data_IF_980373918654
#
_entry.id   IF_980373918654
#
_cell.length_a   1.000
_cell.length_b   1.000
_cell.length_c   1.000
_cell.angle_alpha   90.00
_cell.angle_beta   90.00
_cell.angle_gamma   90.00
#
_symmetry.space_group_name_H-M   'P 1'
#
loop_
_entity.id
_entity.type
_entity.pdbx_description
1 polymer ?
#
# COMPACT_ATOMS: atom_id res chain seq x y z
N UNK A 1 90.72 33.09 -34.26
CA UNK A 1 90.05 33.16 -32.88
C UNK A 1 89.03 32.93 -32.81
N UNK A 2 88.30 31.59 -33.04
CA UNK A 2 86.63 31.43 -33.20
C UNK A 2 86.10 30.58 -31.77
N UNK A 3 85.07 31.69 -31.50
CA UNK A 3 84.04 30.82 -30.42
C UNK A 3 83.19 29.93 -31.07
N UNK A 4 83.12 28.85 -30.55
CA UNK A 4 82.10 27.99 -30.62
C UNK A 4 80.73 28.18 -29.35
N UNK A 5 80.13 28.58 -29.75
CA UNK A 5 78.52 28.40 -29.17
C UNK A 5 77.88 26.91 -29.28
N UNK A 6 77.61 26.63 -28.01
CA UNK A 6 77.06 24.93 -27.67
C UNK A 6 75.72 25.16 -27.94
N UNK A 7 74.66 24.94 -28.45
CA UNK A 7 73.04 25.00 -28.08
C UNK A 7 72.78 23.73 -27.00
N UNK A 8 72.14 23.89 -26.52
CA UNK A 8 71.48 23.25 -25.33
C UNK A 8 70.26 23.25 -25.74
N UNK A 9 69.72 22.04 -26.48
CA UNK A 9 68.54 22.08 -26.45
C UNK A 9 67.61 20.64 -25.27
N UNK A 10 67.05 21.79 -24.39
CA UNK A 10 66.08 21.08 -24.17
C UNK A 10 64.85 20.42 -23.93
N UNK A 11 64.65 18.71 -24.38
CA UNK A 11 63.60 18.39 -24.32
C UNK A 11 62.54 18.36 -23.42
N UNK A 12 61.12 18.94 -23.40
CA UNK A 12 60.17 18.81 -22.45
C UNK A 12 59.51 17.76 -22.90
N UNK A 13 59.59 16.45 -22.02
CA UNK A 13 58.86 15.36 -22.19
C UNK A 13 57.11 15.96 -21.37
N UNK A 14 56.13 15.82 -22.37
CA UNK A 14 54.91 16.45 -21.53
C UNK A 14 54.36 14.85 -21.11
N UNK A 15 54.17 14.77 -19.96
CA UNK A 15 53.54 13.62 -19.42
C UNK A 15 51.88 13.68 -19.72
N UNK A 16 51.46 12.94 -20.80
CA UNK A 16 50.02 13.27 -20.64
C UNK A 16 49.48 12.06 -19.87
N UNK A 17 48.62 12.79 -18.71
CA UNK A 17 48.46 11.75 -18.02
C UNK A 17 46.70 11.29 -18.07
N UNK A 18 46.39 10.03 -18.73
CA UNK A 18 45.56 9.58 -19.52
C UNK A 18 44.34 9.23 -17.44
N UNK A 19 43.62 9.91 -17.54
CA UNK A 19 42.78 9.72 -16.73
C UNK A 19 41.88 8.56 -16.85
N UNK A 20 42.25 7.35 -16.58
CA UNK A 20 41.28 6.38 -16.87
C UNK A 20 40.07 6.82 -16.29
N UNK A 21 38.96 7.25 -17.02
CA UNK A 21 37.58 7.43 -16.03
C UNK A 21 37.11 5.81 -15.76
N UNK A 22 37.16 5.36 -14.64
CA UNK A 22 36.19 4.09 -13.87
C UNK A 22 35.30 4.30 -14.85
N UNK A 23 34.37 3.26 -15.26
CA UNK A 23 33.22 3.41 -15.76
C UNK A 23 32.33 3.48 -13.95
N UNK A 24 31.84 4.36 -13.91
CA UNK A 24 30.79 4.15 -13.20
C UNK A 24 29.83 3.22 -13.26
N UNK A 25 29.90 1.99 -12.89
CA UNK A 25 28.44 1.20 -12.92
C UNK A 25 27.33 2.13 -12.25
N UNK A 26 26.46 2.78 -12.78
CA UNK A 26 25.25 2.71 -12.23
C UNK A 26 24.79 1.61 -12.11
N UNK A 27 24.48 1.11 -10.82
CA UNK A 27 23.82 -0.19 -10.54
C UNK A 27 22.31 -0.57 -11.77
N UNK A 28 21.72 -1.80 -11.94
CA UNK A 28 20.54 -1.91 -12.37
C UNK A 28 19.38 -1.25 -11.60
N UNK A 29 18.51 -0.90 -12.61
CA UNK A 29 17.62 -0.02 -12.07
C UNK A 29 16.10 -0.52 -11.59
N UNK A 30 15.41 -0.45 -10.40
CA UNK A 30 14.81 -0.70 -10.09
C UNK A 30 13.35 0.15 -9.69
N UNK A 31 12.13 0.11 -10.04
CA UNK A 31 11.10 1.18 -10.21
C UNK A 31 10.28 0.58 -9.06
N UNK A 32 9.56 1.55 -8.29
CA UNK A 32 8.40 1.77 -7.29
C UNK A 32 7.41 2.67 -7.84
N UNK A 33 6.30 2.14 -8.08
CA UNK A 33 5.23 2.71 -8.44
C UNK A 33 4.31 2.72 -7.42
N UNK A 34 3.82 3.89 -6.79
CA UNK A 34 2.58 3.96 -5.51
C UNK A 34 1.17 5.11 -5.90
N UNK A 35 0.08 4.43 -5.29
CA UNK A 35 -1.13 5.19 -5.67
C UNK A 35 -0.78 6.77 -4.88
N UNK A 36 -0.34 7.22 -3.96
CA UNK A 36 0.04 8.10 -3.54
C UNK A 36 1.56 8.30 -2.72
N UNK A 37 1.85 9.70 -2.86
CA UNK A 37 2.89 10.07 -1.93
C UNK A 37 2.90 10.59 -0.40
N UNK A 38 1.45 10.60 -0.34
CA UNK A 38 0.35 10.98 0.97
C UNK A 38 0.32 10.46 2.22
N UNK A 39 -0.08 9.27 1.97
CA UNK A 39 -0.60 7.95 2.33
C UNK A 39 0.66 7.17 3.16
N UNK A 40 0.84 7.66 4.41
CA UNK A 40 1.95 7.14 5.27
C UNK A 40 2.17 5.94 5.11
N UNK A 41 1.54 4.92 4.69
CA UNK A 41 1.86 3.65 3.98
C UNK A 41 2.38 3.58 2.83
N UNK A 42 2.26 4.09 1.71
CA UNK A 42 3.34 3.97 0.76
C UNK A 42 4.81 4.97 0.81
N UNK A 43 4.50 5.89 1.95
CA UNK A 43 5.80 6.87 2.35
C UNK A 43 6.54 5.95 2.82
N UNK A 44 5.93 4.82 3.83
CA UNK A 44 6.88 3.30 4.04
C UNK A 44 7.45 3.08 3.14
N UNK A 45 6.50 2.43 2.27
CA UNK A 45 7.23 1.38 1.33
C UNK A 45 8.14 1.83 0.54
N UNK A 46 7.76 3.29 0.24
CA UNK A 46 8.80 3.47 -0.89
C UNK A 46 10.38 3.89 0.42
N UNK A 47 10.88 4.20 1.38
CA UNK A 47 11.59 4.15 2.46
C UNK A 47 12.17 2.77 2.43
N UNK A 48 11.40 1.53 2.51
CA UNK A 48 11.75 0.17 2.68
C UNK A 48 12.46 -0.16 1.27
N UNK A 49 11.76 0.24 0.13
CA UNK A 49 11.88 0.27 -1.37
C UNK A 49 13.82 0.26 -1.54
N UNK A 50 13.71 1.77 -1.50
CA UNK A 50 15.03 2.66 -1.53
C UNK A 50 16.13 2.69 -0.62
N UNK A 51 15.79 2.13 0.36
CA UNK A 51 16.68 1.42 1.72
C UNK A 51 17.44 -0.40 1.13
N UNK A 52 16.34 -0.65 0.51
CA UNK A 52 17.11 -1.86 0.09
C UNK A 52 17.77 -2.10 -1.04
N UNK A 53 16.85 -1.28 -2.05
CA UNK A 53 17.44 -0.94 -3.38
C UNK A 53 19.10 -0.68 -3.20
N UNK A 54 19.37 -0.03 -2.43
CA UNK A 54 20.52 1.06 -1.93
C UNK A 54 21.29 -0.42 -1.30
N UNK A 55 21.18 -1.01 -0.57
CA UNK A 55 21.67 -2.19 0.13
C UNK A 55 22.54 -3.37 -1.01
N UNK A 56 21.65 -3.40 -2.14
CA UNK A 56 21.98 -4.44 -3.08
C UNK A 56 22.77 -3.84 -3.82
N UNK A 57 23.38 -2.51 -4.08
CA UNK A 57 23.34 -1.70 -4.82
C UNK A 57 22.78 -1.68 -6.64
N UNK A 58 21.34 -1.76 -6.38
CA UNK A 58 20.14 -1.46 -7.16
C UNK A 58 20.16 0.36 -7.33
N UNK A 59 19.82 0.69 -8.23
CA UNK A 59 19.83 2.31 -8.31
C UNK A 59 17.79 2.24 -8.55
N UNK A 60 17.37 2.91 -7.31
CA UNK A 60 16.11 2.76 -7.14
C UNK A 60 15.86 4.42 -7.88
N UNK A 61 13.97 4.49 -8.64
CA UNK A 61 13.39 4.81 -8.90
C UNK A 61 12.03 5.18 -8.78
N UNK A 62 11.50 5.66 -8.12
CA UNK A 62 10.12 5.79 -7.45
C UNK A 62 9.51 6.46 -7.81
N UNK A 63 8.03 6.93 -8.00
CA UNK A 63 7.03 7.28 -8.51
C UNK A 63 5.55 7.20 -8.01
N UNK A 64 4.91 8.17 -7.99
CA UNK A 64 3.43 7.84 -7.32
C UNK A 64 2.71 8.70 -8.57
N UNK A 65 1.24 7.98 -8.24
CA UNK A 65 0.29 8.60 -8.52
C UNK A 65 -0.09 10.23 -7.79
N UNK A 66 -1.13 10.71 -8.09
CA UNK A 66 -1.53 12.37 -7.29
C UNK A 66 -2.29 11.96 -6.19
N UNK A 67 -2.81 11.04 -6.49
CA UNK A 67 -4.10 10.61 -5.60
C UNK A 67 -4.12 9.75 -6.00
N UNK A 68 -4.71 8.88 -4.76
CA UNK A 68 -5.56 7.22 -5.12
C UNK A 68 -6.81 7.06 -6.65
N UNK A 69 -6.70 6.52 -7.30
CA UNK A 69 -7.64 6.13 -8.11
C UNK A 69 -6.41 7.28 -9.89
N UNK A 70 -5.38 7.66 -9.22
CA UNK A 70 -4.25 8.57 -10.59
C UNK A 70 -3.96 7.12 -11.76
N UNK A 71 -4.62 6.27 -12.35
CA UNK A 71 -3.97 5.28 -13.11
C UNK A 71 -3.65 6.20 -14.48
N UNK A 72 -3.44 7.25 -14.91
CA UNK A 72 -3.10 7.73 -15.85
C UNK A 72 -1.94 8.33 -15.51
N UNK A 73 -1.12 8.52 -14.04
CA UNK A 73 -0.13 8.50 -13.70
C UNK A 73 0.36 7.99 -13.10
N UNK A 74 0.37 6.67 -12.86
CA UNK A 74 0.66 5.38 -12.96
C UNK A 74 1.08 4.75 -14.03
N UNK A 75 0.66 4.92 -15.30
CA UNK A 75 1.09 4.43 -16.55
C UNK A 75 1.94 5.34 -16.80
N UNK A 76 2.42 6.75 -17.20
CA UNK A 76 3.00 7.18 -17.57
C UNK A 76 4.12 7.45 -16.06
N UNK A 77 4.17 6.77 -15.25
CA UNK A 77 5.70 6.34 -14.45
C UNK A 77 5.85 4.49 -14.89
N UNK A 78 5.20 4.02 -15.01
CA UNK A 78 5.66 2.41 -15.38
C UNK A 78 6.42 3.11 -17.25
N UNK A 79 5.77 3.49 -18.20
CA UNK A 79 6.69 4.13 -19.02
C UNK A 79 7.39 4.37 -19.53
N UNK A 80 8.49 5.47 -18.24
CA UNK A 80 9.34 6.20 -18.09
C UNK A 80 10.02 4.96 -17.39
N UNK A 81 10.28 4.07 -16.69
CA UNK A 81 10.96 3.51 -15.91
C UNK A 81 11.27 2.22 -17.41
N UNK A 82 10.20 1.68 -17.91
CA UNK A 82 10.49 1.14 -19.55
C UNK A 82 11.28 1.61 -20.08
N UNK A 83 11.58 3.46 -20.26
CA UNK A 83 11.90 4.40 -21.42
C UNK A 83 13.42 4.02 -20.21
N UNK A 84 13.39 4.02 -19.10
CA UNK A 84 14.77 3.94 -18.50
C UNK A 84 15.84 2.43 -18.39
N UNK A 85 14.90 1.32 -18.70
CA UNK A 85 15.64 0.32 -18.63
C UNK A 85 15.34 -0.66 -17.92
N UNK A 86 14.42 0.19 -16.70
CA UNK A 86 14.46 -0.66 -14.91
C UNK A 86 14.53 -2.42 -15.64
N UNK A 87 15.41 -3.08 -14.51
CA UNK A 87 15.05 -4.42 -14.50
C UNK A 87 14.17 -4.99 -13.74
N UNK A 88 13.59 -3.84 -12.73
CA UNK A 88 11.92 -4.85 -12.19
C UNK A 88 11.15 -2.98 -11.69
N UNK A 89 10.07 -3.91 -11.23
CA UNK A 89 8.76 -2.68 -11.04
C UNK A 89 7.98 -3.19 -10.15
N UNK A 90 7.83 -2.33 -9.15
CA UNK A 90 6.80 -2.97 -8.06
C UNK A 90 5.89 -1.98 -7.82
N UNK A 91 4.74 -2.55 -8.44
CA UNK A 91 3.74 -1.56 -8.56
C UNK A 91 2.62 -1.78 -7.48
N UNK A 92 1.73 -0.58 -7.03
CA UNK A 92 0.28 -0.65 -6.35
C UNK A 92 -0.68 0.18 -7.34
N UNK A 93 -1.30 -0.99 -7.65
CA UNK A 93 -2.17 -0.29 -9.01
C UNK A 93 -3.50 0.35 -7.73
N UNK A 94 -3.68 1.45 -8.10
CA UNK A 94 -5.52 2.25 -8.27
C UNK A 94 -6.03 1.65 -8.79
N UNK A 95 -5.78 1.23 -10.14
CA UNK A 95 -6.56 0.67 -11.00
C UNK A 95 -6.45 -1.16 -11.14
N UNK A 96 -7.10 -2.24 -10.58
CA UNK A 96 -6.54 -3.12 -11.13
C UNK A 96 -6.92 -3.97 -12.44
N UNK A 97 -7.63 -3.30 -13.25
CA UNK A 97 -7.80 -3.76 -14.83
C UNK A 97 -7.37 -2.77 -15.61
N UNK A 98 -7.54 -1.73 -15.25
CA UNK A 98 -6.99 -0.83 -16.49
C UNK A 98 -5.59 -0.51 -16.66
N UNK A 99 -4.27 -0.87 -15.26
CA UNK A 99 -3.40 -0.79 -15.78
C UNK A 99 -2.70 -1.81 -16.58
N UNK A 100 -3.46 -3.19 -16.65
CA UNK A 100 -2.76 -4.42 -17.08
C UNK A 100 -2.80 -4.20 -18.65
N UNK A 101 -2.96 -3.64 -19.26
CA UNK A 101 -2.05 -3.18 -20.92
C UNK A 101 -0.72 -2.75 -20.50
N UNK A 102 -0.40 -1.99 -19.72
CA UNK A 102 0.31 -0.88 -19.23
C UNK A 102 1.61 -2.07 -18.56
N UNK A 103 1.16 -3.17 -17.86
CA UNK A 103 2.34 -3.81 -17.32
C UNK A 103 2.85 -4.97 -18.22
N UNK A 104 1.45 -5.40 -18.98
CA UNK A 104 2.17 -6.41 -20.37
C UNK A 104 3.30 -5.45 -21.14
N UNK A 105 3.01 -4.01 -21.28
CA UNK A 105 4.30 -3.65 -22.27
C UNK A 105 5.54 -3.61 -21.61
N UNK A 106 5.44 -3.09 -19.98
CA UNK A 106 6.74 -3.56 -19.07
C UNK A 106 6.93 -5.07 -19.26
N UNK A 107 6.77 -6.29 -19.43
CA UNK A 107 6.91 -7.55 -19.22
C UNK A 107 7.37 -7.94 -20.38
N UNK A 108 6.99 -7.53 -21.99
CA UNK A 108 6.96 -7.41 -23.05
C UNK A 108 8.19 -7.25 -23.34
N UNK A 109 8.84 -5.77 -22.84
CA UNK A 109 9.95 -5.40 -22.82
C UNK A 109 11.31 -6.12 -21.83
N UNK A 110 10.71 -7.91 -21.56
CA UNK A 110 11.51 -7.96 -20.11
C UNK A 110 11.91 -7.38 -18.76
N UNK A 111 11.12 -6.20 -18.27
CA UNK A 111 10.92 -5.93 -17.04
C UNK A 111 10.07 -6.61 -16.21
N UNK A 112 10.76 -7.41 -15.13
CA UNK A 112 9.35 -8.38 -14.06
C UNK A 112 8.93 -7.54 -13.88
N UNK A 113 7.67 -7.50 -13.62
CA UNK A 113 6.77 -6.77 -12.66
C UNK A 113 5.94 -7.31 -11.88
N UNK A 114 6.52 -7.43 -10.23
CA UNK A 114 5.65 -7.46 -8.94
C UNK A 114 4.44 -6.17 -8.69
N UNK A 115 3.56 -7.03 -7.85
CA UNK A 115 2.35 -6.10 -7.36
C UNK A 115 2.50 -6.00 -6.17
N UNK A 116 2.93 -5.09 -5.24
CA UNK A 116 2.38 -5.02 -3.10
C UNK A 116 1.05 -4.52 -3.17
N UNK A 117 0.49 -4.76 -2.44
CA UNK A 117 -0.14 -4.62 -1.61
C UNK A 117 -1.83 -5.15 -2.11
N UNK A 118 -1.81 -4.20 -3.35
CA UNK A 118 -3.42 -4.44 -4.45
C UNK A 118 -2.78 -5.60 -5.48
N UNK A 119 -3.50 -6.89 -4.98
CA UNK A 119 -3.68 -7.73 -6.67
C UNK A 119 -4.00 -6.88 -8.18
N UNK A 120 -3.86 -7.52 -9.34
CA UNK A 120 -4.13 -7.03 -10.55
C UNK A 120 -5.57 -8.06 -10.96
N UNK A 121 -6.47 -7.65 -11.56
CA UNK A 121 -7.06 -8.61 -12.01
C UNK A 121 -7.32 -8.60 -13.74
N UNK A 122 -6.70 -10.00 -13.96
CA UNK A 122 -6.35 -11.34 -13.63
C UNK A 122 -5.09 -11.02 -13.00
N UNK A 123 -5.07 -11.80 -11.51
CA UNK A 123 -3.83 -12.17 -10.71
C UNK A 123 -2.04 -12.43 -11.87
N UNK A 124 -2.34 -12.82 -12.37
CA UNK A 124 -1.46 -13.52 -13.33
C UNK A 124 -0.71 -12.26 -14.28
N UNK A 125 -1.26 -11.38 -14.06
CA UNK A 125 -1.02 -10.23 -15.47
C UNK A 125 0.34 -9.93 -14.83
N UNK A 126 0.42 -10.03 -13.09
CA UNK A 126 1.84 -9.82 -13.05
C UNK A 126 2.99 -11.12 -12.74
N UNK A 127 3.99 -10.58 -12.59
CA UNK A 127 4.95 -11.86 -11.95
C UNK A 127 4.61 -12.63 -10.92
N UNK A 128 4.38 -11.71 -10.10
CA UNK A 128 4.08 -12.15 -8.93
C UNK A 128 3.29 -10.82 -7.97
N UNK A 129 2.73 -11.60 -6.96
CA UNK A 129 2.45 -10.43 -5.77
C UNK A 129 2.91 -10.50 -4.39
N UNK A 130 3.21 -9.84 -3.58
CA UNK A 130 3.34 -9.48 -2.64
C UNK A 130 2.59 -8.36 -1.77
N UNK A 131 2.03 -9.26 -0.83
CA UNK A 131 0.44 -8.69 -0.04
C UNK A 131 0.42 -9.18 1.22
N UNK A 132 -0.18 -8.58 1.82
CA UNK A 132 -1.10 -9.12 3.13
C UNK A 132 -2.12 -9.92 2.21
N UNK A 133 -2.99 -10.73 3.16
CA UNK A 133 -4.08 -11.23 2.36
C UNK A 133 -5.46 -10.16 2.93
N UNK A 134 -5.68 -9.26 1.86
CA UNK A 134 -6.86 -8.36 1.74
C UNK A 134 -8.11 -8.87 2.54
N UNK A 135 -8.76 -10.01 1.90
CA UNK A 135 -9.91 -10.15 2.74
C UNK A 135 -9.72 -11.32 3.86
N UNK A 136 -8.42 -11.76 4.23
CA UNK A 136 -8.54 -12.04 6.06
C UNK A 136 -8.34 -11.16 6.59
N UNK A 137 -7.63 -9.54 6.38
CA UNK A 137 -7.18 -8.48 6.82
C UNK A 137 -9.23 -7.77 6.94
N UNK A 138 -9.89 -7.89 6.34
CA UNK A 138 -11.32 -7.16 6.54
C UNK A 138 -11.79 -8.12 7.01
N UNK A 139 -11.44 -9.34 7.33
CA UNK A 139 -12.28 -10.96 7.85
C UNK A 139 -11.98 -10.36 9.26
N UNK A 140 -10.85 -10.34 10.14
CA UNK A 140 -10.49 -10.70 11.25
C UNK A 140 -10.98 -9.20 11.76
N UNK A 141 -11.22 -8.09 11.00
CA UNK A 141 -11.96 -6.79 11.96
C UNK A 141 -13.42 -7.22 11.91
N UNK A 142 -14.01 -7.53 10.91
CA UNK A 142 -15.44 -8.07 10.72
C UNK A 142 -15.72 -9.41 12.01
N UNK A 143 -14.86 -10.32 12.35
CA UNK A 143 -14.92 -10.94 13.54
C UNK A 143 -14.92 -10.08 14.59
N UNK A 144 -13.87 -9.60 15.00
CA UNK A 144 -14.27 -8.49 16.11
C UNK A 144 -15.00 -7.75 16.81
N UNK A 145 -15.23 -7.19 15.47
CA UNK A 145 -16.68 -6.15 15.58
C UNK A 145 -18.14 -7.11 16.14
N UNK A 146 -18.13 -8.20 14.78
CA UNK A 146 -19.05 -9.14 15.32
C UNK A 146 -18.78 -9.63 16.71
N UNK A 147 -17.86 -9.88 17.25
CA UNK A 147 -17.64 -10.39 18.89
C UNK A 147 -17.76 -9.10 19.78
N UNK A 148 -17.46 -8.37 19.64
CA UNK A 148 -17.76 -7.10 20.44
C UNK A 148 -18.90 -6.69 20.62
N UNK A 149 -20.15 -6.58 19.14
CA UNK A 149 -21.67 -6.13 19.53
C UNK A 149 -22.17 -7.14 20.37
N UNK A 150 -21.46 -8.75 20.30
CA UNK A 150 -22.86 -10.05 20.70
C UNK A 150 -23.69 -10.43 20.06
N UNK A 151 -24.86 -10.22 20.84
CA UNK A 151 -26.27 -10.14 20.54
C UNK A 151 -26.67 -9.38 19.33
N UNK A 152 -26.07 -7.73 20.04
CA UNK A 152 -26.66 -7.07 19.06
C UNK A 152 -25.94 -6.82 17.86
N UNK A 153 -24.99 -7.77 17.49
CA UNK A 153 -24.61 -7.61 15.88
C UNK A 153 -25.25 -7.94 15.17
N UNK A 154 -26.70 -7.85 15.36
CA UNK A 154 -27.67 -8.52 13.99
C UNK A 154 -28.31 -7.57 14.03
N UNK A 155 -28.65 -6.31 14.90
CA UNK A 155 -29.31 -5.35 14.53
C UNK A 155 -28.29 -3.79 14.08
N UNK A 156 -27.26 -4.45 14.54
CA UNK A 156 -26.25 -2.70 14.26
C UNK A 156 -26.00 -2.10 13.04
N UNK A 157 -26.24 -1.43 13.31
CA UNK A 157 -26.03 0.19 11.94
C UNK A 157 -24.30 0.73 11.32
N UNK A 158 -24.12 0.24 10.26
CA UNK A 158 -23.09 0.36 9.80
C UNK A 158 -22.88 1.12 8.55
N UNK A 159 -21.85 1.92 8.56
CA UNK A 159 -21.60 2.61 7.65
C UNK A 159 -20.50 2.10 7.31
N UNK A 160 -20.03 2.15 5.91
CA UNK A 160 -18.82 1.87 5.40
C UNK A 160 -17.97 2.88 4.30
N UNK A 161 -16.29 3.23 4.67
CA UNK A 161 -15.80 4.07 3.98
C UNK A 161 -14.95 3.16 3.35
N UNK A 162 -15.23 3.07 2.05
CA UNK A 162 -14.76 2.45 0.66
C UNK A 162 -13.54 3.14 -0.03
N UNK A 163 -12.79 2.67 -0.79
CA UNK A 163 -11.38 3.01 -1.36
C UNK A 163 -12.02 4.40 -2.48
N UNK A 164 -12.58 3.47 -3.59
CA UNK A 164 -12.60 3.97 -4.69
C UNK A 164 -13.92 3.83 -5.23
N UNK A 165 -14.46 4.05 -6.36
CA UNK A 165 -15.81 3.80 -7.29
C UNK A 165 -15.32 2.81 -8.10
N UNK A 166 -14.10 2.62 -8.77
CA UNK A 166 -13.93 1.61 -9.18
C UNK A 166 -13.60 0.29 -9.33
N UNK A 167 -13.85 0.68 -7.53
CA UNK A 167 -13.37 -0.94 -6.63
C UNK A 167 -12.24 -1.67 -7.11
N UNK A 168 -11.00 -1.06 -6.79
CA UNK A 168 -9.62 -2.03 -7.00
C UNK A 168 -9.95 -3.25 -6.16
N UNK A 169 -8.79 -4.21 -6.43
CA UNK A 169 -9.22 -5.48 -6.05
C UNK A 169 -9.16 -5.29 -4.37
N UNK A 170 -7.94 -4.28 -3.92
CA UNK A 170 -7.97 -4.52 -2.35
C UNK A 170 -9.26 -3.51 -1.72
N UNK A 171 -9.95 -3.00 -2.62
CA UNK A 171 -10.76 -2.28 -1.59
C UNK A 171 -12.01 -3.58 -1.73
N UNK A 172 -12.29 -4.18 -2.64
CA UNK A 172 -13.51 -5.15 -2.18
C UNK A 172 -12.81 -6.11 -1.73
N UNK A 173 -11.73 -7.05 -1.51
CA UNK A 173 -11.58 -7.65 -0.78
C UNK A 173 -11.51 -7.37 0.83
N UNK A 174 -10.77 -6.48 1.34
CA UNK A 174 -11.32 -6.11 2.96
C UNK A 174 -12.78 -6.01 3.29
N UNK A 175 -13.70 -4.87 2.02
CA UNK A 175 -14.75 -4.89 2.58
C UNK A 175 -15.62 -6.12 2.70
N UNK A 176 -15.41 -7.10 1.54
CA UNK A 176 -16.44 -8.15 1.47
C UNK A 176 -15.46 -9.54 2.60
N UNK A 177 -14.53 -9.08 2.98
CA UNK A 177 -13.66 -10.15 4.54
C UNK A 177 -14.23 -9.75 5.19
N UNK A 178 -14.92 -8.18 5.60
CA UNK A 178 -14.87 -7.42 6.84
C UNK A 178 -16.75 -7.58 7.24
N UNK A 179 -17.40 -7.87 5.80
CA UNK A 179 -18.97 -8.54 5.64
C UNK A 179 -19.13 -9.93 6.17
N UNK A 180 -18.43 -10.51 5.63
CA UNK A 180 -18.15 -12.19 5.64
C UNK A 180 -17.57 -12.08 7.53
N UNK A 181 -16.81 -11.53 7.60
CA UNK A 181 -16.34 -11.99 9.13
C UNK A 181 -17.19 -10.97 10.14
N UNK A 182 -18.15 -10.35 9.67
CA UNK A 182 -19.14 -9.59 10.88
C UNK A 182 -20.29 -10.62 10.51
N UNK A 183 -20.90 -11.57 9.45
CA UNK A 183 -21.81 -12.34 9.15
C UNK A 183 -23.05 -11.59 8.70
N UNK A 184 -22.59 -10.54 7.70
CA UNK A 184 -23.14 -10.11 6.76
C UNK A 184 -23.15 -11.27 5.06
N UNK A 185 -24.11 -11.85 4.62
CA UNK A 185 -23.32 -12.77 2.90
C UNK A 185 -22.89 -11.51 2.47
N UNK A 186 -21.77 -12.03 1.53
CA UNK A 186 -21.07 -11.64 0.27
C UNK A 186 -22.09 -11.81 -0.76
N UNK A 187 -22.93 -10.72 -1.54
CA UNK A 187 -23.18 -11.76 -2.72
C UNK A 187 -22.26 -11.72 -3.61
N UNK A 188 -21.56 -10.55 -4.37
CA UNK A 188 -20.58 -10.66 -5.25
C UNK A 188 -18.92 -10.69 -4.98
N UNK A 189 -18.30 -11.93 -4.86
CA UNK A 189 -16.92 -11.41 -4.26
C UNK A 189 -16.09 -10.80 -5.18
N UNK A 190 -16.44 -9.75 -6.04
CA UNK A 190 -15.66 -8.53 -6.88
C UNK A 190 -16.21 -7.30 -6.92
N UNK A 191 -17.48 -7.37 -6.43
CA UNK A 191 -17.64 -6.35 -5.75
C UNK A 191 -18.63 -5.86 -4.51
N UNK A 192 -18.70 -4.61 -4.02
CA UNK A 192 -18.84 -4.67 -2.55
C UNK A 192 -19.97 -3.61 -2.91
N UNK A 193 -20.58 -3.25 -3.58
CA UNK A 193 -21.74 -2.27 -4.16
C UNK A 193 -23.02 -2.95 -4.07
N UNK A 194 -23.17 -4.45 -3.72
CA UNK A 194 -23.99 -5.05 -3.91
C UNK A 194 -24.65 -5.61 -2.21
N UNK A 195 -24.37 -4.78 -1.30
CA UNK A 195 -24.84 -5.08 -0.09
C UNK A 195 -26.14 -4.94 0.13
N UNK A 196 -27.43 -5.57 0.07
CA UNK A 196 -28.62 -4.99 0.47
C UNK A 196 -28.68 -5.31 1.72
N UNK A 197 -27.84 -5.20 2.88
CA UNK A 197 -27.96 -5.65 3.92
C UNK A 197 -28.79 -4.09 5.01
N UNK A 198 -29.77 -4.78 5.51
CA UNK A 198 -30.54 -3.28 6.65
C UNK A 198 -29.61 -2.99 7.39
N UNK A 199 -28.39 -3.71 7.43
CA UNK A 199 -27.93 -3.00 8.39
C UNK A 199 -26.87 -1.56 7.56
N UNK A 200 -26.63 -2.35 6.34
CA UNK A 200 -25.64 -0.95 6.31
C UNK A 200 -26.86 0.35 5.89
N UNK A 201 -26.35 1.43 6.65
CA UNK A 201 -27.34 2.80 6.43
C UNK A 201 -26.35 3.45 5.57
N UNK A 202 -24.85 3.60 5.03
CA UNK A 202 -24.42 4.67 4.14
C UNK A 202 -23.15 3.98 3.67
N UNK A 203 -22.76 4.30 2.47
CA UNK A 203 -21.78 3.76 1.69
C UNK A 203 -20.99 4.66 1.59
N UNK A 204 -20.01 5.25 1.01
CA UNK A 204 -19.04 6.56 0.72
C UNK A 204 -17.68 5.97 0.23
N UNK A 205 -17.21 6.80 -0.73
CA UNK A 205 -15.66 6.45 -1.17
C UNK A 205 -14.65 7.36 -0.52
N UNK A 206 -13.12 7.24 0.14
CA UNK A 206 -12.50 8.28 0.80
C UNK A 206 -11.36 8.72 0.09
N UNK A 207 -11.09 7.71 -0.98
CA UNK A 207 -9.34 7.60 -1.81
C UNK A 207 -8.58 7.80 -0.85
N UNK A 208 -8.79 6.57 -0.03
CA UNK A 208 -7.80 6.48 1.42
C UNK A 208 -7.43 7.39 1.91
N UNK A 209 -7.89 8.26 2.08
CA UNK A 209 -7.18 9.90 2.93
C UNK A 209 -8.05 10.45 4.21
N UNK A 210 -7.26 10.76 4.47
CA UNK A 210 -8.00 11.37 6.20
C UNK A 210 -9.10 12.50 5.64
N UNK A 211 -9.18 13.68 4.54
CA UNK A 211 -10.01 14.20 4.09
C UNK A 211 -11.25 13.86 3.50
N UNK A 212 -10.96 12.59 2.40
CA UNK A 212 -11.99 11.83 1.95
C UNK A 212 -12.84 11.21 2.99
N UNK A 213 -12.21 10.31 3.81
CA UNK A 213 -12.97 9.97 5.14
C UNK A 213 -13.86 10.73 5.80
N UNK A 214 -12.96 11.86 6.15
CA UNK A 214 -14.26 12.64 6.75
C UNK A 214 -15.41 13.58 5.75
N UNK A 215 -15.77 13.65 4.54
CA UNK A 215 -16.44 14.02 3.45
C UNK A 215 -17.26 13.20 3.57
N UNK A 216 -16.79 11.67 3.09
CA UNK A 216 -17.63 10.42 2.86
C UNK A 216 -18.68 10.14 4.08
N UNK A 217 -18.09 10.29 5.59
CA UNK A 217 -18.75 10.34 6.98
C UNK A 217 -19.89 11.44 6.94
N UNK A 218 -19.68 12.74 6.22
CA UNK A 218 -20.45 13.77 6.73
C UNK A 218 -21.60 13.78 5.71
N UNK A 219 -21.40 12.81 4.65
CA UNK A 219 -22.54 12.50 3.95
C UNK A 219 -23.27 11.11 3.76
N UNK A 220 -22.59 10.67 4.94
CA UNK A 220 -23.81 9.52 5.10
C UNK A 220 -24.68 9.93 6.71
N UNK A 221 -23.98 10.85 7.16
CA UNK A 221 -24.63 11.53 8.52
C UNK A 221 -25.60 12.30 7.80
N UNK A 222 -25.52 12.84 7.04
CA UNK A 222 -26.94 12.94 6.30
C UNK A 222 -28.04 12.35 6.08
N UNK A 223 -27.66 11.76 6.26
CA UNK A 223 -29.31 10.06 5.37
C UNK A 223 -29.15 8.81 6.61
N UNK A 224 -28.06 8.74 7.60
CA UNK A 224 -27.86 8.08 8.46
C UNK A 224 -28.49 8.52 10.00
N UNK A 225 -29.73 7.99 10.47
CA UNK A 225 -30.14 8.38 11.97
C UNK A 225 -29.33 8.07 12.70
N UNK A 226 -28.55 6.68 12.86
CA UNK A 226 -28.22 5.89 13.74
C UNK A 226 -26.77 5.27 12.92
N UNK A 227 -26.02 5.21 13.92
CA UNK A 227 -24.26 4.71 13.01
C UNK A 227 -23.75 3.83 14.55
N UNK A 228 -23.45 2.44 14.60
CA UNK A 228 -23.21 1.80 15.89
C UNK A 228 -22.07 1.07 15.35
N UNK A 229 -21.63 1.59 14.26
CA UNK A 229 -19.83 0.75 13.50
C UNK A 229 -19.59 1.49 12.15
N UNK A 230 -18.24 1.36 11.80
CA UNK A 230 -17.46 2.38 10.86
C UNK A 230 -16.80 1.30 10.37
N UNK A 231 -16.51 0.70 9.13
CA UNK A 231 -15.80 0.31 9.17
C UNK A 231 -15.24 1.10 7.78
N UNK A 232 -13.54 1.19 7.61
CA UNK A 232 -12.92 1.82 7.03
C UNK A 232 -12.04 1.26 6.19
N UNK A 233 -11.48 1.80 5.12
CA UNK A 233 -10.91 0.66 4.06
C UNK A 233 -9.31 0.67 4.34
N UNK A 234 -8.80 1.88 5.60
CA UNK A 234 -7.66 2.25 6.31
C UNK A 234 -7.52 3.11 6.98
N UNK A 235 -6.56 3.34 7.97
CA UNK A 235 -6.61 4.41 9.39
C UNK A 235 -6.72 5.72 8.88
N UNK A 236 -6.32 6.24 7.77
CA UNK A 236 -6.23 7.65 7.08
C UNK A 236 -8.09 7.84 7.00
N UNK A 237 -8.45 7.02 6.56
CA UNK A 237 -9.85 7.26 6.09
C UNK A 237 -10.93 7.19 7.69
N UNK A 238 -10.56 6.07 8.30
CA UNK A 238 -10.95 5.86 9.72
C UNK A 238 -11.36 6.99 10.39
N UNK A 239 -9.71 7.69 11.00
CA UNK A 239 -9.60 9.13 11.42
C UNK A 239 -10.24 10.23 11.04
N UNK A 240 -10.61 10.22 9.68
CA UNK A 240 -11.11 11.09 8.98
C UNK A 240 -12.92 11.02 9.36
N UNK A 241 -13.21 9.58 9.40
CA UNK A 241 -14.64 9.37 9.68
C UNK A 241 -15.04 9.68 10.68
N UNK A 242 -14.06 9.19 12.06
CA UNK A 242 -14.28 9.49 13.62
C UNK A 242 -14.14 11.05 13.88
N UNK A 243 -13.50 12.11 12.79
CA UNK A 243 -13.41 13.36 12.82
C UNK A 243 -14.32 13.74 12.70
N UNK A 244 -15.32 13.53 11.66
CA UNK A 244 -16.46 14.01 11.43
C UNK A 244 -17.81 13.39 12.25
N UNK A 245 -17.62 12.21 12.99
CA UNK A 245 -18.47 11.96 14.12
C UNK A 245 -18.42 13.11 15.21
N UNK A 246 -17.08 13.01 15.43
CA UNK A 246 -17.02 13.81 16.70
C UNK A 246 -17.04 15.01 16.44
N UNK A 247 -17.28 16.07 15.22
CA UNK A 247 -17.79 17.29 15.05
C UNK A 247 -19.07 17.68 14.83
N UNK A 248 -19.88 16.21 14.91
CA UNK A 248 -21.18 16.14 14.60
C UNK A 248 -21.76 15.39 16.14
N UNK A 249 -21.00 15.71 17.16
CA UNK A 249 -21.46 15.36 18.45
C UNK A 249 -21.99 13.91 18.47
N UNK A 250 -21.91 12.86 17.51
CA UNK A 250 -22.20 11.52 17.54
C UNK A 250 -21.10 10.16 17.37
N UNK A 251 -20.14 10.67 18.34
CA UNK A 251 -19.07 9.58 17.77
C UNK A 251 -19.26 8.60 19.33
N UNK A 252 -19.89 8.96 20.39
CA UNK A 252 -20.34 8.39 21.54
C UNK A 252 -20.97 6.95 21.39
N UNK A 253 -20.38 5.68 21.54
CA UNK A 253 -20.99 4.50 21.21
C UNK A 253 -20.99 4.23 19.88
N UNK A 254 -20.12 5.35 18.85
CA UNK A 254 -19.91 4.33 17.77
C UNK A 254 -18.40 3.21 17.96
N UNK A 255 -18.26 2.37 17.08
CA UNK A 255 -17.10 1.46 17.12
C UNK A 255 -16.69 1.83 15.77
N UNK A 256 -14.86 2.50 15.47
CA UNK A 256 -14.21 2.67 14.21
C UNK A 256 -13.32 1.14 14.24
N UNK A 257 -13.67 0.84 12.86
CA UNK A 257 -12.75 -0.16 12.58
C UNK A 257 -11.85 -0.23 11.29
N UNK A 258 -10.35 -0.78 11.40
CA UNK A 258 -9.65 -0.45 10.00
C UNK A 258 -8.17 -1.08 9.49
N UNK A 259 -8.24 -1.22 8.77
CA UNK A 259 -6.65 -2.21 8.21
C UNK A 259 -5.87 -1.28 7.84
N UNK A 260 -4.45 -1.10 8.55
CA UNK A 260 -3.25 -0.55 8.26
C UNK A 260 -2.18 -1.23 9.10
N UNK A 261 -2.41 -0.55 10.52
CA UNK A 261 -1.60 -1.34 11.69
C UNK A 261 -0.56 -0.23 11.76
N UNK A 262 -0.56 1.28 11.04
CA UNK A 262 0.69 1.92 11.49
C UNK A 262 1.06 2.44 12.94
N UNK A 263 2.02 3.25 13.13
CA UNK A 263 2.07 3.27 14.51
C UNK A 263 1.41 4.45 14.77
N UNK A 264 1.01 5.29 14.13
CA UNK A 264 -0.09 5.79 14.47
C UNK A 264 -1.87 5.38 14.51
N UNK A 265 -1.99 4.59 13.61
CA UNK A 265 -3.09 3.61 14.08
C UNK A 265 -3.33 3.23 15.27
N UNK A 266 -2.30 2.42 15.83
CA UNK A 266 -2.03 1.68 16.58
C UNK A 266 -2.04 2.60 18.17
N UNK A 267 -1.76 3.77 18.05
CA UNK A 267 -2.39 4.46 19.14
C UNK A 267 -3.23 5.01 18.96
N UNK A 268 -4.36 5.25 17.82
CA UNK A 268 -5.22 5.47 17.59
C UNK A 268 -6.82 4.33 18.66
N UNK A 269 -5.89 2.75 18.41
CA UNK A 269 -6.53 1.71 19.32
C UNK A 269 -6.17 2.16 20.78
N UNK A 270 -5.12 2.99 21.25
CA UNK A 270 -5.20 2.49 22.74
C UNK A 270 -5.85 4.04 22.86
N UNK A 271 -6.23 4.85 22.35
CA UNK A 271 -7.07 6.19 22.62
C UNK A 271 -8.47 5.71 22.94
N UNK A 272 -8.84 4.92 21.90
CA UNK A 272 -10.09 4.29 21.55
C UNK A 272 -10.83 5.04 20.76
N UNK A 273 -9.68 5.72 19.90
CA UNK A 273 -10.64 6.35 18.52
C UNK A 273 -11.01 5.43 17.77
N UNK A 274 -10.41 4.44 17.68
CA UNK A 274 -10.56 3.17 16.51
C UNK A 274 -10.36 1.58 17.47
N UNK A 275 -11.57 0.46 17.17
CA UNK A 275 -11.50 -0.29 18.41
C UNK A 275 -10.38 -1.42 17.97
N UNK A 276 -10.07 -1.59 16.65
CA UNK A 276 -9.28 -2.62 16.18
C UNK A 276 -8.48 -2.25 14.91
N UNK A 277 -7.57 -2.75 14.43
CA UNK A 277 -7.05 -2.35 13.21
C UNK A 277 -6.17 -3.05 12.72
N UNK A 278 -6.26 -4.68 11.56
CA UNK A 278 -5.68 -5.43 10.86
C UNK A 278 -4.39 -4.38 10.72
N UNK A 279 -3.62 -5.11 11.03
CA UNK A 279 -1.63 -4.51 10.29
C UNK A 279 -1.72 -5.07 9.93
N UNK A 280 -0.69 -4.38 8.67
CA UNK A 280 0.30 -4.97 7.28
C UNK A 280 1.67 -4.06 7.74
N UNK A 281 2.50 -4.78 6.75
CA UNK A 281 3.70 -4.45 6.55
C UNK A 281 4.29 -4.53 5.11
N UNK A 282 4.16 -3.09 5.19
CA UNK A 282 4.78 -2.18 3.79
C UNK A 282 6.03 -1.90 3.80
N UNK A 283 6.69 -1.80 4.81
CA UNK A 283 8.37 -2.24 4.58
C UNK A 283 9.00 -3.36 4.26
N UNK A 284 8.56 -4.75 4.64
CA UNK A 284 8.55 -5.91 4.34
C UNK A 284 7.84 -6.03 2.44
N UNK A 285 6.70 -5.76 2.04
CA UNK A 285 6.74 -6.05 0.91
C UNK A 285 7.55 -5.06 -0.10
N UNK A 286 8.02 -4.63 0.70
CA UNK A 286 9.11 -3.33 -0.55
C UNK A 286 9.91 -4.10 -0.53
N UNK A 287 10.62 -4.42 0.61
CA UNK A 287 12.28 -4.86 0.88
C UNK A 287 12.38 -6.80 0.06
N UNK A 288 11.23 -7.27 0.29
CA UNK A 288 10.99 -8.49 -0.71
C UNK A 288 10.78 -8.32 -1.72
N UNK A 289 10.22 -7.65 -2.50
CA UNK A 289 10.10 -6.80 -3.95
C UNK A 289 11.28 -6.48 -4.53
N UNK A 290 12.13 -5.93 -3.80
CA UNK A 290 13.98 -5.29 -4.24
C UNK A 290 14.39 -6.77 -4.40
N UNK A 291 14.66 -7.81 -3.10
CA UNK A 291 15.49 -8.84 -3.10
C UNK A 291 15.06 -9.84 -4.06
N UNK A 292 12.89 -10.07 -4.58
CA UNK A 292 12.93 -10.69 -5.80
C UNK A 292 13.03 -10.30 -6.92
N UNK A 293 13.88 -8.90 -7.35
CA UNK A 293 13.89 -8.39 -8.46
C UNK A 293 15.74 -8.68 -8.84
N UNK A 294 16.54 -8.22 -7.65
CA UNK A 294 17.57 -8.80 -7.46
C UNK A 294 17.93 -10.11 -7.54
N UNK A 295 17.27 -10.97 -7.40
CA UNK A 295 17.54 -12.35 -7.38
C UNK A 295 16.93 -13.23 -8.61
N UNK A 296 16.27 -12.03 -9.39
CA UNK A 296 15.64 -12.72 -10.63
C UNK A 296 16.71 -11.78 -11.70
N UNK A 297 17.43 -10.32 -11.56
CA UNK A 297 18.75 -10.35 -12.43
C UNK A 297 19.65 -11.65 -12.52
N UNK A 298 20.17 -12.18 -11.16
CA UNK A 298 21.22 -12.32 -11.06
C UNK A 298 20.88 -14.14 -11.46
N UNK A 299 19.69 -14.57 -11.75
CA UNK A 299 19.58 -16.51 -11.84
C UNK A 299 18.46 -16.46 -12.96
N UNK A 300 17.72 -15.52 -13.53
CA UNK A 300 16.41 -15.33 -14.39
C UNK A 300 15.19 -16.17 -13.72
N UNK A 301 15.17 -16.66 -12.76
CA UNK A 301 14.37 -17.20 -11.82
C UNK A 301 12.85 -16.57 -11.73
N UNK A 302 11.98 -16.42 -12.20
CA UNK A 302 10.98 -15.75 -11.80
C UNK A 302 10.07 -16.03 -9.89
N UNK A 303 10.07 -14.57 -9.30
CA UNK A 303 9.62 -14.99 -8.19
C UNK A 303 8.33 -15.78 -7.96
N UNK A 304 8.49 -16.08 -6.67
CA UNK A 304 6.66 -16.34 -6.56
C UNK A 304 6.19 -15.83 -5.19
N UNK A 305 4.66 -15.66 -5.49
CA UNK A 305 3.77 -14.93 -4.59
C UNK A 305 4.21 -15.06 -3.26
N UNK A 306 4.23 -13.82 -2.42
CA UNK A 306 5.01 -13.90 -0.85
C UNK A 306 3.29 -13.40 -0.07
N UNK A 307 2.78 -14.34 0.73
CA UNK A 307 1.61 -13.66 1.33
C UNK A 307 2.93 -12.69 2.66
N UNK A 308 2.75 -11.76 2.92
CA UNK A 308 3.30 -11.10 4.43
C UNK A 308 2.34 -10.90 5.39
N UNK A 309 1.43 -11.38 5.74
CA UNK A 309 0.79 -11.44 6.79
C UNK A 309 -0.11 -10.44 7.50
N UNK A 310 -0.91 -10.51 8.46
CA UNK A 310 -1.93 -9.62 8.87
C UNK A 310 -1.53 -9.84 10.12
N UNK A 311 -1.96 -8.80 11.17
CA UNK A 311 -2.26 -9.23 12.76
C UNK A 311 -3.39 -7.87 13.35
N UNK A 312 -4.56 -8.76 13.99
CA UNK A 312 -5.55 -7.39 14.44
C UNK A 312 -5.03 -7.37 15.49
N UNK A 313 -4.49 -5.74 15.65
CA UNK A 313 -4.19 -5.16 16.98
C UNK A 313 -5.40 -4.51 17.76
N UNK A 314 -5.62 -4.86 18.92
CA UNK A 314 -6.88 -4.83 19.59
C UNK A 314 -6.52 -4.63 21.16
N UNK A 315 -6.63 -4.19 22.28
CA UNK A 315 -6.77 -4.28 23.28
C UNK A 315 -8.08 -4.54 24.10
N UNK A 316 -8.63 -5.03 23.33
CA UNK A 316 -10.17 -5.73 23.56
C UNK A 316 -10.48 -6.81 23.26
N UNK A 317 -9.48 -8.18 23.28
CA UNK A 317 -9.73 -9.32 22.40
C UNK A 317 -10.88 -9.99 22.57
N UNK A 318 -11.46 -10.41 21.47
CA UNK A 318 -12.86 -11.52 21.89
C UNK A 318 -12.16 -13.14 21.42
N UNK A 319 -12.97 -13.55 22.31
CA UNK A 319 -12.79 -15.31 22.11
C UNK A 319 -12.72 -15.79 20.70
N UNK A 320 -12.12 -16.66 20.22
CA UNK A 320 -12.10 -17.36 19.06
C UNK A 320 -11.59 -16.47 17.95
N UNK A 321 -11.23 -14.99 18.20
CA UNK A 321 -10.59 -14.10 17.12
C UNK A 321 -8.85 -14.43 17.22
N UNK A 322 -8.05 -14.06 16.69
CA UNK A 322 -6.61 -14.07 16.68
C UNK A 322 -6.42 -12.43 17.11
N UNK A 323 -5.71 -12.07 18.09
CA UNK A 323 -5.41 -10.88 18.14
C UNK A 323 -3.81 -10.39 18.86
N UNK A 324 -3.58 -9.39 18.55
CA UNK A 324 -2.54 -9.01 19.69
C UNK A 324 -2.71 -7.86 20.24
N UNK A 325 -1.90 -7.35 21.43
CA UNK A 325 -2.54 -6.62 22.12
C UNK A 325 -1.69 -5.11 21.38
N UNK A 326 -2.12 -4.15 21.91
CA UNK A 326 -1.21 -2.47 21.22
C UNK A 326 -0.45 -2.40 21.59
N UNK A 327 0.25 -3.14 22.83
CA UNK A 327 1.88 -2.76 23.03
C UNK A 327 2.70 -3.78 22.30
N UNK A 328 2.34 -4.72 21.77
CA UNK A 328 2.69 -5.86 20.62
C UNK A 328 2.91 -5.45 19.39
N UNK A 329 1.43 -4.59 19.07
CA UNK A 329 1.06 -3.82 17.62
C UNK A 329 2.17 -2.80 17.74
N UNK A 330 2.87 -2.27 18.41
CA UNK A 330 3.43 -0.87 18.49
C UNK A 330 5.13 -1.20 18.14
N UNK A 331 5.60 -2.67 18.58
CA UNK A 331 6.71 -3.14 18.41
C UNK A 331 7.17 -3.68 16.71
N UNK A 332 5.76 -3.72 16.41
CA UNK A 332 5.40 -4.60 14.97
C UNK A 332 5.05 -2.96 13.68
N UNK A 333 4.95 -2.23 14.33
CA UNK A 333 4.13 -0.96 13.66
C UNK A 333 5.35 -0.44 12.79
N UNK A 334 4.60 0.57 11.95
CA UNK A 334 5.48 1.18 10.80
C UNK A 334 5.15 2.48 10.38
N UNK A 335 5.82 3.39 11.20
CA UNK A 335 5.80 5.00 10.72
C UNK A 335 6.29 5.94 11.81
#
# INVERSE_FOLDING_TARGET
MSKTIALLTSAAVAAMGIALATPSYAGDIVGLVTKTNTNPFFVKMKEGFEAKAKELGLTPQAYAGKFDGDNDGEVKAIEQLIAAGAKGIMLVPSDSTAIVPTVKKARDAGIIVITLDTPLDPVDAADALFATDNYKAGQLIGQWAKGTFGDKASSAKIATLDLASNEPTVDYLRHNGFLDGFGIPVKDPKHYAQSDSPQIVGSDVTKGSTEGGRTAMENILQKADKIDLVYAINEPAAYGGYAALKAAGKEKGVTVVAVDGGCQGVKWVKEGIIGATSQQYPLLMAADGVQAVADYIKTGKKPTSIDTGEKLVTDHPVPGVPSISVDEGMKLCWG
#
